data_IF_918550957928
#
_entry.id   IF_918550957928
#
_cell.length_a   1.000
_cell.length_b   1.000
_cell.length_c   1.000
_cell.angle_alpha   90.00
_cell.angle_beta   90.00
_cell.angle_gamma   90.00
#
_symmetry.space_group_name_H-M   'P 1'
#
loop_
_entity.id
_entity.type
_entity.pdbx_description
1 polymer ?
#
# COMPACT_ATOMS: atom_id res chain seq x y z
N UNK A 1 -18.74 16.70 -15.39
CA UNK A 1 -18.98 15.17 -14.84
C UNK A 1 -16.98 15.16 -14.57
N UNK A 2 -16.45 14.65 -13.63
CA UNK A 2 -15.22 14.38 -13.13
C UNK A 2 -15.03 12.72 -13.60
N UNK A 3 -14.62 11.87 -14.17
CA UNK A 3 -14.29 11.05 -14.61
C UNK A 3 -13.68 10.18 -13.52
N UNK A 4 -13.60 9.28 -13.31
CA UNK A 4 -12.96 8.48 -12.39
C UNK A 4 -11.52 7.78 -13.46
N UNK A 5 -10.34 8.49 -12.69
CA UNK A 5 -8.79 8.36 -13.52
C UNK A 5 -8.28 6.75 -12.65
N UNK A 6 -8.28 5.96 -14.18
CA UNK A 6 -7.97 4.86 -14.17
C UNK A 6 -6.56 4.53 -14.50
N UNK A 7 -5.52 4.09 -13.72
CA UNK A 7 -4.00 4.24 -13.61
C UNK A 7 -3.95 2.57 -13.71
N UNK A 8 -2.71 2.09 -14.48
CA UNK A 8 -2.64 0.86 -14.43
C UNK A 8 -0.80 0.94 -14.35
N UNK A 9 0.07 0.14 -13.56
CA UNK A 9 1.54 0.35 -13.98
C UNK A 9 1.82 -1.43 -13.38
N UNK A 10 3.00 -1.41 -14.64
CA UNK A 10 3.39 -3.28 -14.23
C UNK A 10 4.42 -2.35 -13.43
N UNK A 11 4.70 -3.36 -12.38
CA UNK A 11 5.58 -2.44 -10.95
C UNK A 11 6.42 -3.98 -10.27
N UNK A 12 7.73 -4.46 -10.78
CA UNK A 12 8.31 -5.08 -10.14
C UNK A 12 8.58 -4.99 -8.57
N UNK A 13 8.04 -5.82 -7.89
CA UNK A 13 7.65 -5.99 -6.38
C UNK A 13 8.89 -7.25 -6.08
N UNK A 14 9.15 -6.89 -4.92
CA UNK A 14 10.70 -8.34 -4.35
C UNK A 14 9.58 -9.75 -4.59
N UNK A 15 8.70 -10.22 -4.55
CA UNK A 15 8.07 -11.14 -5.33
C UNK A 15 7.38 -11.72 -6.38
N UNK A 16 7.88 -10.42 -7.82
CA UNK A 16 8.31 -10.77 -8.77
C UNK A 16 7.34 -9.44 -10.01
N UNK A 17 7.13 -9.31 -10.79
CA UNK A 17 6.20 -9.28 -11.65
C UNK A 17 4.61 -9.13 -10.72
N UNK A 18 4.59 -7.76 -10.96
CA UNK A 18 2.78 -7.32 -10.42
C UNK A 18 1.88 -6.16 -10.69
N UNK A 19 0.97 -6.76 -11.97
CA UNK A 19 0.12 -5.00 -12.38
C UNK A 19 -0.80 -4.57 -11.44
N UNK A 20 -0.31 -3.51 -10.86
CA UNK A 20 -1.15 -2.68 -10.26
C UNK A 20 -1.96 -1.36 -10.64
N UNK A 21 -3.45 -1.56 -10.39
CA UNK A 21 -4.43 -1.08 -10.81
C UNK A 21 -4.82 -0.22 -9.68
N UNK A 22 -5.00 1.26 -10.17
CA UNK A 22 -5.35 2.19 -9.09
C UNK A 22 -6.97 2.86 -9.81
N UNK A 23 -7.99 2.51 -9.55
CA UNK A 23 -9.04 3.75 -9.77
C UNK A 23 -9.45 4.97 -8.69
N UNK A 24 -9.38 6.32 -9.25
CA UNK A 24 -9.56 6.91 -8.37
C UNK A 24 -10.55 7.84 -8.91
N UNK A 25 -11.82 7.34 -7.90
CA UNK A 25 -12.79 8.35 -7.66
C UNK A 25 -12.80 9.56 -7.09
N UNK A 26 -13.90 10.51 -6.76
CA UNK A 26 -13.90 11.73 -6.17
C UNK A 26 -13.77 11.74 -5.13
N UNK A 27 -14.29 10.30 -4.28
CA UNK A 27 -14.63 9.94 -2.80
C UNK A 27 -13.97 8.78 -2.55
N UNK A 28 -13.55 8.12 -3.34
CA UNK A 28 -13.35 6.55 -3.34
C UNK A 28 -11.55 6.09 -4.15
N UNK A 29 -11.18 5.08 -3.54
CA UNK A 29 -9.72 4.96 -4.04
C UNK A 29 -10.08 3.48 -3.95
N UNK A 30 -9.96 2.71 -5.63
CA UNK A 30 -9.68 1.36 -5.73
C UNK A 30 -8.31 1.13 -6.17
N UNK A 31 -8.10 0.49 -5.51
CA UNK A 31 -6.68 -0.72 -5.40
C UNK A 31 -6.71 -2.41 -6.03
N UNK A 32 -5.98 -2.36 -7.00
CA UNK A 32 -6.05 -3.72 -7.70
C UNK A 32 -4.41 -4.20 -7.93
N UNK A 33 -4.10 -5.61 -7.25
CA UNK A 33 -3.21 -5.90 -7.36
C UNK A 33 -3.35 -7.22 -8.17
N UNK A 34 -2.63 -7.21 -9.24
CA UNK A 34 -2.17 -8.85 -9.85
C UNK A 34 -1.33 -9.60 -10.12
N UNK A 35 -0.59 -10.83 -9.37
CA UNK A 35 0.62 -11.39 -9.84
C UNK A 35 0.52 -11.69 -10.69
N UNK A 36 1.45 -11.72 -11.93
CA UNK A 36 2.03 -12.22 -13.17
C UNK A 36 2.73 -13.66 -13.09
N UNK A 37 3.03 -14.49 -11.77
CA UNK A 37 3.41 -15.41 -11.18
C UNK A 37 2.53 -16.28 -11.31
N UNK A 38 1.61 -15.83 -10.20
CA UNK A 38 0.57 -16.96 -9.58
C UNK A 38 -0.90 -16.70 -9.79
N UNK A 39 -1.16 -15.67 -11.23
CA UNK A 39 -2.56 -15.20 -11.76
C UNK A 39 -3.11 -14.64 -10.31
N UNK A 40 -2.63 -14.28 -9.58
CA UNK A 40 -3.65 -14.23 -7.71
C UNK A 40 -3.88 -12.51 -8.04
N UNK A 41 -4.95 -12.31 -7.55
CA UNK A 41 -5.79 -10.98 -7.75
C UNK A 41 -5.98 -10.27 -6.40
N UNK A 42 -5.39 -9.17 -6.08
CA UNK A 42 -5.81 -8.67 -4.59
C UNK A 42 -6.63 -7.70 -5.27
N UNK A 43 -7.71 -7.09 -4.56
CA UNK A 43 -8.45 -5.64 -3.91
C UNK A 43 -8.74 -5.51 -2.68
N UNK A 44 -8.44 -4.21 -2.88
CA UNK A 44 -9.09 -2.99 -1.75
C UNK A 44 -9.61 -1.93 -2.33
N UNK A 45 -10.93 -1.44 -1.62
CA UNK A 45 -12.13 -0.50 -1.83
C UNK A 45 -11.54 0.61 -0.31
N UNK A 46 -11.06 2.09 -0.41
CA UNK A 46 -10.47 2.81 0.16
C UNK A 46 -11.39 4.44 -0.16
N UNK A 47 -12.49 4.57 0.78
CA UNK A 47 -13.09 5.80 0.88
C UNK A 47 -12.41 6.73 1.28
N UNK A 48 -12.79 8.24 0.92
CA UNK A 48 -12.13 9.30 1.01
C UNK A 48 -11.87 9.80 2.74
N UNK A 49 -13.03 9.30 3.64
CA UNK A 49 -12.94 9.60 4.71
C UNK A 49 -11.85 8.78 5.65
N UNK A 50 -11.83 7.46 4.98
CA UNK A 50 -11.19 6.49 5.45
C UNK A 50 -9.37 6.66 5.41
N UNK A 51 -9.21 7.18 3.94
CA UNK A 51 -7.81 7.59 3.86
C UNK A 51 -7.29 8.91 4.45
N UNK A 52 -8.00 9.24 5.07
CA UNK A 52 -7.84 11.21 5.29
C UNK A 52 -7.71 10.48 6.71
N UNK A 53 -8.89 9.57 7.54
CA UNK A 53 -8.72 9.06 8.80
C UNK A 53 -7.68 8.37 9.30
N UNK A 54 -7.11 7.66 8.14
CA UNK A 54 -5.74 6.84 8.00
C UNK A 54 -4.34 7.30 8.22
N UNK A 55 -4.44 8.50 7.44
CA UNK A 55 -3.22 9.44 7.29
C UNK A 55 -3.17 10.34 8.46
N UNK A 56 -4.42 10.70 8.71
CA UNK A 56 -4.24 11.91 10.71
C UNK A 56 -4.20 10.54 11.70
N UNK A 57 -4.36 9.56 11.63
CA UNK A 57 -3.61 8.15 12.93
C UNK A 57 -2.77 8.22 12.72
N UNK A 58 -1.57 8.20 10.91
CA UNK A 58 -0.93 8.22 11.14
C UNK A 58 0.29 9.15 11.43
N UNK A 59 -0.50 10.57 11.74
CA UNK A 59 0.44 11.63 12.61
C UNK A 59 0.65 12.40 11.42
N UNK A 60 0.40 12.32 9.90
CA UNK A 60 0.59 13.00 8.67
C UNK A 60 -0.72 13.20 7.97
N UNK A 61 -1.70 13.82 8.31
CA UNK A 61 -3.09 14.12 8.04
C UNK A 61 -2.70 14.69 6.55
N UNK A 62 -3.02 13.71 5.36
CA UNK A 62 -3.06 14.17 4.14
C UNK A 62 -4.81 14.38 3.52
N UNK A 63 -4.98 14.57 3.10
CA UNK A 63 -6.60 14.93 1.99
C UNK A 63 -6.17 14.03 1.13
N UNK A 64 -7.33 13.36 0.80
CA UNK A 64 -7.69 12.26 -0.31
C UNK A 64 -7.21 12.53 -1.75
N UNK A 65 -7.26 13.66 -2.00
CA UNK A 65 -6.55 14.05 -3.48
C UNK A 65 -5.40 13.95 -3.02
N UNK A 66 -4.15 14.51 -2.24
CA UNK A 66 -3.25 14.23 -2.35
C UNK A 66 -2.68 13.09 -1.93
N UNK A 67 -3.19 12.17 -1.37
CA UNK A 67 -2.94 11.01 -1.53
C UNK A 67 -3.03 10.13 -2.66
N UNK A 68 -4.05 10.40 -3.44
CA UNK A 68 -4.28 9.83 -4.81
C UNK A 68 -3.27 10.29 -6.17
N UNK A 69 -2.64 11.65 -5.46
CA UNK A 69 -1.92 11.98 -6.20
C UNK A 69 -0.29 11.49 -5.95
N UNK A 70 -0.04 11.19 -4.66
CA UNK A 70 1.07 10.50 -4.37
C UNK A 70 1.36 9.17 -4.83
N UNK A 71 -0.24 8.55 -4.89
CA UNK A 71 0.12 7.07 -5.45
C UNK A 71 0.09 6.72 -6.83
N UNK A 72 -0.24 7.76 -7.45
CA UNK A 72 -0.08 8.12 -8.77
C UNK A 72 1.06 7.98 -9.04
N UNK A 73 2.03 9.20 -8.29
CA UNK A 73 3.59 9.31 -8.91
C UNK A 73 4.01 8.16 -8.20
N UNK A 74 3.96 7.49 -7.33
CA UNK A 74 4.35 6.10 -6.52
C UNK A 74 4.24 4.81 -7.84
N UNK A 75 2.73 4.85 -8.32
CA UNK A 75 2.89 3.91 -9.33
C UNK A 75 3.80 4.31 -10.59
N UNK A 76 3.54 5.41 -11.04
CA UNK A 76 4.53 5.53 -12.38
C UNK A 76 5.71 5.94 -11.90
N UNK A 77 6.25 5.78 -10.82
CA UNK A 77 7.92 6.10 -9.98
C UNK A 77 7.94 7.47 -10.90
N UNK A 78 7.29 8.20 -10.65
CA UNK A 78 7.57 9.91 -10.92
C UNK A 78 8.39 10.50 -9.87
N UNK A 79 7.92 9.92 -8.32
CA UNK A 79 8.66 10.98 -7.70
C UNK A 79 9.76 10.07 -6.48
N UNK A 80 11.21 10.53 -6.33
CA UNK A 80 11.41 10.02 -5.52
C UNK A 80 11.08 9.45 -3.96
N UNK A 81 10.34 10.91 -3.58
CA UNK A 81 9.74 10.73 -2.25
C UNK A 81 8.52 10.05 -1.83
N UNK A 82 8.51 9.11 -2.72
CA UNK A 82 6.90 8.29 -2.86
C UNK A 82 7.28 6.77 -3.68
N UNK A 83 7.09 5.71 -2.75
CA UNK A 83 7.66 4.65 -3.20
C UNK A 83 7.00 3.25 -2.89
N UNK A 84 5.91 2.62 -3.79
CA UNK A 84 5.19 1.54 -3.85
C UNK A 84 5.63 0.09 -3.43
N UNK A 85 5.57 0.00 -2.13
CA UNK A 85 6.05 -1.55 -1.62
C UNK A 85 4.82 -3.15 -1.59
N UNK A 86 4.57 -3.88 -2.06
CA UNK A 86 3.97 -5.00 -2.09
C UNK A 86 4.37 -6.11 -1.11
N UNK A 87 3.68 -6.33 0.50
CA UNK A 87 4.51 -7.28 1.72
C UNK A 87 3.19 -8.19 1.58
N UNK A 88 4.11 -9.27 1.98
CA UNK A 88 2.87 -10.55 2.55
C UNK A 88 2.84 -9.87 4.18
N UNK A 89 1.94 -11.11 4.48
CA UNK A 89 1.69 -11.08 5.72
C UNK A 89 3.10 -11.99 6.63
N UNK A 90 3.66 -12.64 5.80
CA UNK A 90 5.14 -13.04 6.25
C UNK A 90 5.72 -11.89 6.33
N UNK A 91 6.05 -10.77 5.43
CA UNK A 91 7.27 -9.92 5.43
C UNK A 91 6.76 -8.75 6.40
N UNK A 92 5.19 -8.31 6.80
CA UNK A 92 4.94 -7.84 8.33
C UNK A 92 5.57 -8.13 9.01
N UNK A 93 5.67 -9.72 9.93
CA UNK A 93 6.17 -10.25 10.69
C UNK A 93 7.44 -10.20 10.81
N UNK A 94 8.20 -10.18 9.69
CA UNK A 94 9.27 -10.10 9.63
C UNK A 94 10.05 -8.71 9.78
N UNK A 95 9.65 -7.94 9.49
CA UNK A 95 9.40 -6.26 10.01
C UNK A 95 9.14 -5.62 11.33
N UNK A 96 8.07 -6.02 12.02
CA UNK A 96 7.96 -6.39 12.84
C UNK A 96 8.81 -6.84 13.83
N UNK A 97 8.83 -7.75 13.95
CA UNK A 97 10.13 -8.48 14.39
C UNK A 97 11.20 -7.72 14.44
N UNK A 98 12.02 -6.68 13.63
CA UNK A 98 12.64 -5.91 13.39
C UNK A 98 13.00 -4.68 13.60
N UNK A 99 11.38 -4.14 14.05
CA UNK A 99 11.01 -2.42 14.42
C UNK A 99 11.16 -2.82 16.15
N UNK A 100 10.67 -4.08 16.32
CA UNK A 100 10.08 -4.05 17.76
C UNK A 100 10.83 -5.40 18.22
N UNK A 101 11.61 -5.83 19.10
CA UNK A 101 12.44 -7.57 19.40
C UNK A 101 11.93 -8.17 20.02
N UNK A 102 10.09 -8.20 19.51
CA UNK A 102 9.32 -8.78 20.70
C UNK A 102 8.90 -10.37 19.99
N UNK A 103 9.50 -11.31 20.88
CA UNK A 103 9.30 -12.52 20.07
C UNK A 103 7.96 -13.41 20.38
N UNK A 104 6.70 -12.77 19.72
CA UNK A 104 5.43 -13.63 20.18
C UNK A 104 5.14 -14.37 18.50
N UNK A 105 5.69 -15.84 17.62
CA UNK A 105 4.90 -16.20 16.87
C UNK A 105 3.54 -16.74 17.45
N UNK A 106 2.77 -16.32 15.85
CA UNK A 106 1.23 -16.76 15.95
C UNK A 106 1.63 -18.52 15.67
N UNK A 107 0.36 -18.79 16.03
CA UNK A 107 0.16 -20.77 15.91
C UNK A 107 0.15 -20.94 14.49
N UNK A 108 0.73 -22.13 14.05
CA UNK A 108 0.84 -22.16 12.30
C UNK A 108 -0.37 -22.30 11.26
N UNK A 109 -1.28 -22.96 12.07
CA UNK A 109 -2.61 -23.08 11.41
C UNK A 109 -3.68 -21.94 10.49
N UNK A 110 -3.31 -20.25 11.53
CA UNK A 110 -3.72 -18.83 10.77
C UNK A 110 -3.01 -18.70 10.61
N UNK A 111 -1.64 -18.98 9.89
CA UNK A 111 -0.71 -18.24 8.86
C UNK A 111 -1.01 -18.90 7.50
N UNK A 112 -2.00 -19.94 7.14
CA UNK A 112 -1.81 -20.30 5.19
C UNK A 112 -3.59 -19.75 4.90
N UNK A 113 -3.89 -19.31 6.18
CA UNK A 113 -5.52 -18.02 5.39
C UNK A 113 -4.69 -16.63 5.47
N UNK A 114 -3.78 -16.47 6.51
CA UNK A 114 -3.27 -14.83 6.37
C UNK A 114 -2.28 -15.00 5.01
N UNK A 115 -1.24 -15.33 4.58
CA UNK A 115 -0.32 -15.73 3.95
C UNK A 115 -1.11 -15.49 2.18
N UNK A 116 -2.62 -16.09 2.09
CA UNK A 116 -3.46 -15.02 0.88
C UNK A 116 -2.90 -13.33 1.10
N UNK A 117 -3.44 -12.86 1.84
CA UNK A 117 -3.45 -11.51 2.47
C UNK A 117 -2.13 -10.56 1.81
N UNK A 118 -2.41 -9.75 0.84
CA UNK A 118 -1.07 -8.50 0.34
C UNK A 118 -1.18 -7.65 1.40
N UNK A 119 -0.53 -6.53 1.57
CA UNK A 119 -0.40 -5.24 2.00
C UNK A 119 0.47 -4.27 1.17
N UNK A 120 -0.41 -3.45 0.40
CA UNK A 120 0.22 -2.50 -0.78
C UNK A 120 0.52 -1.53 0.29
N UNK A 121 1.87 -0.88 0.03
CA UNK A 121 2.29 0.28 1.44
C UNK A 121 3.06 1.41 0.73
N UNK A 122 2.13 2.23 0.54
CA UNK A 122 2.72 3.41 0.08
C UNK A 122 3.68 3.95 1.25
N UNK A 123 4.91 4.51 1.07
CA UNK A 123 5.84 4.89 1.76
C UNK A 123 6.23 6.38 1.14
N UNK A 124 6.15 7.19 1.74
CA UNK A 124 6.17 8.85 2.13
C UNK A 124 7.80 9.26 2.64
N UNK A 125 8.49 9.29 1.41
CA UNK A 125 9.98 9.70 2.57
C UNK A 125 10.36 11.45 1.92
N UNK A 126 10.06 12.41 3.14
CA UNK A 126 10.36 13.77 2.94
C UNK A 126 12.01 13.90 3.70
N UNK A 127 12.77 14.25 1.96
CA UNK A 127 14.01 14.92 2.07
C UNK A 127 14.44 16.04 3.32
N UNK A 128 13.44 16.60 3.45
CA UNK A 128 13.46 17.92 4.17
C UNK A 128 13.46 18.13 5.95
N UNK A 129 13.03 16.90 6.25
CA UNK A 129 13.09 16.55 7.82
C UNK A 129 13.31 15.44 8.42
N UNK A 130 14.07 15.37 9.55
CA UNK A 130 14.91 13.69 9.73
C UNK A 130 14.09 13.26 10.30
N UNK A 131 13.49 11.82 9.92
CA UNK A 131 12.85 11.19 10.38
C UNK A 131 11.65 10.31 9.77
N UNK A 132 10.77 11.12 9.45
CA UNK A 132 9.13 10.94 9.36
C UNK A 132 9.10 10.24 7.89
N UNK A 133 9.85 9.17 7.77
CA UNK A 133 8.81 8.27 7.04
C UNK A 133 7.31 8.05 7.57
N UNK A 134 6.18 8.58 6.55
CA UNK A 134 5.08 8.00 6.45
C UNK A 134 4.77 7.18 5.89
N UNK A 135 4.16 5.70 6.65
CA UNK A 135 4.02 4.26 5.89
C UNK A 135 2.45 4.10 6.11
N UNK A 136 1.81 4.38 4.84
CA UNK A 136 0.69 4.42 5.19
C UNK A 136 0.01 2.23 4.31
N UNK A 137 -0.92 1.50 5.22
CA UNK A 137 -0.51 0.76 4.37
C UNK A 137 -2.20 0.40 3.99
N UNK A 138 -2.15 0.03 3.16
CA UNK A 138 -3.19 -0.30 2.37
C UNK A 138 -3.25 -2.40 1.88
N UNK A 139 -4.91 -2.43 3.06
CA UNK A 139 -4.55 -4.07 3.00
C UNK A 139 -5.84 -4.11 1.92
N UNK A 140 -5.10 -5.15 0.87
CA UNK A 140 -6.20 -5.75 0.07
C UNK A 140 -6.25 -7.10 -0.22
N UNK A 141 -6.78 -7.04 -0.50
CA UNK A 141 -7.74 -8.76 -0.02
C UNK A 141 -8.00 -9.85 -1.04
#
# INVERSE_FOLDING_TARGET
>A
MGEPRYLQADCAFRHGGHTVRLTLARSALEVEVEAHLTADQWRGEFDAAFIEDLTHKTGNFKQFGIFCSMLESALMQSSESVSLELLTYADLETLRSRKVGAITRPPASAASLLSAKRYLILVYSVEFDRGDITVTLLRVW
#
